data_IF_540178886146
#
_entry.id   IF_540178886146
#
_cell.length_a   1.000
_cell.length_b   1.000
_cell.length_c   1.000
_cell.angle_alpha   90.00
_cell.angle_beta   90.00
_cell.angle_gamma   90.00
#
_symmetry.space_group_name_H-M   'P 1'
#
loop_
_entity.id
_entity.type
_entity.pdbx_description
1 polymer ?
#
# COMPACT_ATOMS: atom_id res chain seq x y z
N UNK A 1 4.53 17.93 12.52
CA UNK A 1 4.63 17.47 11.25
C UNK A 1 4.54 16.19 11.08
N UNK A 2 3.66 16.57 9.63
CA UNK A 2 3.00 15.42 8.59
C UNK A 2 3.91 14.32 7.60
N UNK A 3 4.18 13.15 7.54
CA UNK A 3 5.00 12.56 6.69
C UNK A 3 4.94 12.94 4.99
N UNK A 4 5.37 13.18 4.44
CA UNK A 4 5.05 13.43 3.33
C UNK A 4 4.98 12.22 2.23
N UNK A 5 5.02 11.25 2.80
CA UNK A 5 4.49 9.72 2.57
C UNK A 5 3.75 9.45 3.61
N UNK A 6 2.52 10.29 4.26
CA UNK A 6 1.69 9.16 5.11
C UNK A 6 0.51 8.38 4.26
N UNK A 7 0.15 7.51 5.03
CA UNK A 7 -0.30 6.49 4.84
C UNK A 7 -1.74 6.39 5.48
N UNK A 8 -2.78 5.85 5.13
CA UNK A 8 -4.18 6.42 5.21
C UNK A 8 -4.33 4.66 6.71
N UNK A 9 -4.48 5.38 7.96
CA UNK A 9 -4.38 4.45 9.23
C UNK A 9 -5.22 4.75 10.02
N UNK A 10 -5.85 3.69 10.58
CA UNK A 10 -6.79 3.91 11.62
C UNK A 10 -6.11 4.48 12.80
N UNK A 11 -7.10 5.52 13.27
CA UNK A 11 -6.16 6.43 14.70
C UNK A 11 -5.43 5.08 15.32
N UNK A 12 -6.24 4.37 15.90
CA UNK A 12 -5.57 3.27 16.96
C UNK A 12 -4.90 2.81 16.99
N UNK A 13 -4.68 1.71 15.50
CA UNK A 13 -3.69 1.08 15.19
C UNK A 13 -2.23 2.10 15.36
N UNK A 14 -2.21 3.45 14.90
CA UNK A 14 -1.40 4.94 14.81
C UNK A 14 -0.99 5.37 16.01
N UNK A 15 -2.19 5.49 17.32
CA UNK A 15 -1.57 5.21 18.83
C UNK A 15 -0.98 3.93 19.10
N UNK A 16 -0.97 2.59 18.80
CA UNK A 16 -0.33 1.69 19.10
C UNK A 16 0.90 1.65 18.63
N UNK A 17 1.06 2.10 17.36
CA UNK A 17 2.52 1.96 17.05
C UNK A 17 3.37 3.29 17.71
N UNK A 18 2.84 4.31 18.10
CA UNK A 18 3.58 5.40 18.75
C UNK A 18 3.23 4.94 20.24
N UNK A 19 2.94 4.02 20.62
CA UNK A 19 3.46 3.56 22.23
C UNK A 19 4.60 2.37 21.75
N UNK A 20 4.65 1.61 20.74
CA UNK A 20 5.47 0.55 20.33
C UNK A 20 6.81 1.20 19.95
N UNK A 21 7.17 2.16 19.15
CA UNK A 21 7.70 3.04 19.00
C UNK A 21 8.75 3.75 20.12
N UNK A 22 8.36 3.37 21.25
CA UNK A 22 9.25 3.83 22.55
C UNK A 22 10.25 2.90 22.60
N UNK A 23 10.00 1.11 22.00
CA UNK A 23 11.22 0.13 22.23
C UNK A 23 11.01 -0.89 20.99
N UNK A 24 11.18 -0.36 19.85
CA UNK A 24 10.94 -0.95 18.86
C UNK A 24 11.47 -2.42 18.51
N UNK A 25 10.78 -3.19 17.87
CA UNK A 25 11.06 -4.52 17.62
C UNK A 25 10.37 -4.46 16.18
N UNK A 26 11.03 -5.37 15.04
CA UNK A 26 11.01 -6.17 13.77
C UNK A 26 9.41 -5.80 13.44
N UNK A 27 8.32 -6.04 14.46
CA UNK A 27 7.16 -6.42 14.41
C UNK A 27 6.06 -4.94 14.60
N UNK A 28 6.89 -4.26 14.80
CA UNK A 28 6.43 -2.55 15.57
C UNK A 28 5.27 -2.38 14.53
N UNK A 29 5.21 -2.52 13.23
CA UNK A 29 4.46 -2.12 12.04
C UNK A 29 3.54 -3.32 11.29
N UNK A 30 3.59 -4.68 12.50
CA UNK A 30 2.83 -5.84 11.29
C UNK A 30 1.71 -5.09 11.37
N UNK A 31 0.45 -4.55 12.10
CA UNK A 31 -0.67 -4.42 12.20
C UNK A 31 -0.97 -3.14 11.39
N UNK A 32 -0.21 -2.11 10.90
CA UNK A 32 -0.21 -0.85 9.93
C UNK A 32 0.08 -2.03 8.67
N UNK A 33 1.02 -2.56 8.31
CA UNK A 33 1.85 -3.26 7.38
C UNK A 33 0.16 -4.16 6.84
N UNK A 34 -0.66 -5.00 7.77
CA UNK A 34 -1.85 -5.99 7.07
C UNK A 34 -2.88 -4.97 7.25
N UNK A 35 -2.89 -3.41 7.06
CA UNK A 35 -4.26 -2.57 7.55
C UNK A 35 -4.29 -1.62 5.96
N UNK A 36 -2.61 -1.68 5.78
CA UNK A 36 -2.67 -1.05 4.38
C UNK A 36 -2.48 -2.05 3.27
N UNK A 37 -1.95 -3.52 3.73
CA UNK A 37 -2.02 -4.97 2.19
C UNK A 37 -3.59 -5.08 2.01
N UNK A 38 -4.83 -4.73 3.42
CA UNK A 38 -6.09 -4.76 3.51
C UNK A 38 -6.64 -3.95 2.94
N UNK A 39 -6.16 -2.52 2.38
CA UNK A 39 -7.15 -1.55 1.85
C UNK A 39 -6.61 -1.81 0.42
N UNK A 40 -4.98 -1.94 0.23
CA UNK A 40 -4.63 -2.24 -1.54
C UNK A 40 -5.46 -3.12 -2.11
N UNK A 41 -5.58 -4.27 -1.22
CA UNK A 41 -6.17 -6.08 -1.68
C UNK A 41 -7.72 -5.65 -1.86
N UNK A 42 -8.36 -4.81 -1.35
CA UNK A 42 -9.75 -4.36 -1.63
C UNK A 42 -10.14 -3.12 -2.32
N UNK A 43 -8.99 -2.45 -3.10
CA UNK A 43 -9.71 -1.08 -3.82
C UNK A 43 -8.46 -1.18 -4.59
N UNK A 44 -6.91 -0.79 -4.59
CA UNK A 44 -6.36 -0.39 -5.86
C UNK A 44 -6.21 -2.12 -6.52
N UNK A 45 -5.76 -3.38 -5.80
CA UNK A 45 -5.78 -4.25 -6.45
C UNK A 45 -6.54 -4.83 -7.51
N UNK A 46 -8.11 -5.08 -7.44
CA UNK A 46 -8.96 -5.21 -8.21
C UNK A 46 -8.99 -4.22 -9.31
N UNK A 47 -8.68 -2.82 -9.61
CA UNK A 47 -9.24 -2.12 -10.25
C UNK A 47 -7.26 -2.14 -10.95
N UNK A 48 -6.48 -2.50 -10.45
CA UNK A 48 -4.81 -2.90 -11.05
C UNK A 48 -5.09 -3.80 -12.28
N UNK A 49 -5.75 -5.17 -11.41
CA UNK A 49 -6.04 -6.39 -12.49
C UNK A 49 -6.77 -5.87 -13.44
N UNK A 50 -8.07 -4.90 -12.96
CA UNK A 50 -8.72 -4.38 -14.66
C UNK A 50 -8.02 -3.84 -15.80
N UNK A 51 -7.02 -2.95 -15.02
CA UNK A 51 -6.44 -1.38 -15.78
C UNK A 51 -5.73 -2.09 -17.33
N UNK A 52 -5.84 -1.54 -17.82
CA UNK A 52 -5.01 -1.87 -19.21
C UNK A 52 -3.25 -2.24 -19.04
N UNK A 53 -2.73 -1.34 -17.78
CA UNK A 53 -0.97 -1.45 -17.46
C UNK A 53 -0.73 -3.32 -17.35
N UNK A 54 -1.91 -3.86 -16.47
CA UNK A 54 -1.88 -5.07 -16.19
C UNK A 54 -2.20 -6.06 -17.49
N UNK A 55 -3.12 -5.90 -18.14
CA UNK A 55 -3.90 -6.69 -19.12
C UNK A 55 -2.46 -6.41 -20.23
N UNK A 56 -1.72 -5.34 -20.47
CA UNK A 56 -0.34 -5.36 -21.31
C UNK A 56 0.44 -6.61 -21.32
N UNK A 57 1.06 -6.33 -19.65
CA UNK A 57 1.86 -7.42 -18.95
C UNK A 57 1.27 -8.95 -18.98
N UNK A 58 -0.13 -8.99 -19.22
CA UNK A 58 -0.34 -10.47 -18.95
C UNK A 58 -0.48 -11.29 -20.77
N UNK A 59 -0.72 -9.99 -21.87
CA UNK A 59 -0.63 -10.52 -23.24
C UNK A 59 0.74 -10.10 -24.21
N UNK A 60 1.64 -9.92 -23.01
CA UNK A 60 2.84 -10.03 -24.16
C UNK A 60 2.96 -9.00 -25.02
N UNK A 61 2.12 -7.99 -24.68
CA UNK A 61 2.06 -6.58 -25.39
C UNK A 61 3.55 -5.78 -24.92
N UNK A 62 4.75 -5.98 -25.78
CA UNK A 62 5.68 -5.20 -25.51
C UNK A 62 5.76 -3.78 -26.43
N UNK A 63 4.21 -3.27 -26.01
CA UNK A 63 3.86 -1.69 -26.74
C UNK A 63 3.86 -1.17 -25.76
N UNK A 64 5.63 -0.81 -25.59
CA UNK A 64 6.01 0.45 -24.93
C UNK A 64 4.86 2.13 -25.66
N UNK A 65 3.78 2.41 -24.93
CA UNK A 65 3.23 3.18 -25.57
C UNK A 65 3.46 4.22 -24.18
N UNK A 66 4.57 4.93 -24.57
CA UNK A 66 5.28 6.53 -24.74
C UNK A 66 3.43 7.31 -24.31
N UNK A 67 3.60 7.51 -23.39
CA UNK A 67 2.11 8.64 -23.08
C UNK A 67 2.93 10.24 -22.01
N UNK A 68 2.79 11.09 -22.69
CA UNK A 68 3.06 12.09 -22.44
C UNK A 68 2.59 12.76 -21.00
#
# INVERSE_FOLDING_TARGET
>A
ILSPKEVSLDARVREMINKKMQDPTPHTFEDAQLQIYTLMHRDSYPRFLSSNNYKALVHGDSRTSSES
#
